data_IF_174489234371
#
_entry.id   IF_174489234371
#
_cell.length_a   1.000
_cell.length_b   1.000
_cell.length_c   1.000
_cell.angle_alpha   90.00
_cell.angle_beta   90.00
_cell.angle_gamma   90.00
#
_symmetry.space_group_name_H-M   'P 1'
#
loop_
_entity.id
_entity.type
_entity.pdbx_description
1 polymer ?
#
# COMPACT_ATOMS: atom_id res chain seq x y z
N UNK A 1 36.00 8.64 11.45
CA UNK A 1 36.27 8.05 12.72
C UNK A 1 34.77 7.37 13.22
N UNK A 2 33.93 8.40 13.40
CA UNK A 2 32.55 8.17 13.95
C UNK A 2 31.73 7.01 13.11
N UNK A 3 31.78 7.16 11.72
CA UNK A 3 31.57 6.04 11.20
C UNK A 3 31.74 4.68 10.55
N UNK A 4 32.90 4.71 11.21
CA UNK A 4 33.41 3.18 11.61
C UNK A 4 33.02 2.95 13.13
N UNK A 5 32.94 3.67 14.03
CA UNK A 5 32.33 3.36 15.43
C UNK A 5 31.38 3.18 15.79
N UNK A 6 29.96 3.43 14.56
CA UNK A 6 28.56 3.20 14.65
C UNK A 6 28.82 2.26 13.73
N UNK A 7 29.44 1.85 12.82
CA UNK A 7 29.42 0.32 12.01
C UNK A 7 29.36 -0.72 12.82
N UNK A 8 30.99 -0.50 13.85
CA UNK A 8 31.49 -1.55 14.76
C UNK A 8 30.23 -1.92 16.01
N UNK A 9 29.62 -0.65 16.29
CA UNK A 9 28.88 -0.83 17.34
C UNK A 9 27.66 -1.20 16.88
N UNK A 10 27.16 -1.47 15.93
CA UNK A 10 25.91 -1.56 14.92
C UNK A 10 26.09 -3.47 14.68
N UNK A 11 26.82 -3.73 14.22
CA UNK A 11 27.96 -4.79 14.13
C UNK A 11 27.52 -5.76 15.38
N UNK A 12 27.55 -5.50 17.12
CA UNK A 12 27.54 -6.08 17.96
C UNK A 12 26.35 -6.31 18.40
N UNK A 13 24.98 -6.08 17.73
CA UNK A 13 23.88 -6.24 18.55
C UNK A 13 23.06 -6.73 17.09
N UNK A 14 23.85 -7.28 15.93
CA UNK A 14 23.28 -7.73 14.71
C UNK A 14 23.39 -9.26 14.81
N UNK A 15 22.48 -10.07 14.61
CA UNK A 15 22.72 -11.49 14.39
C UNK A 15 21.36 -12.34 13.22
N UNK A 16 21.53 -13.52 13.02
CA UNK A 16 20.37 -14.12 11.98
C UNK A 16 20.09 -14.35 13.33
N UNK A 17 18.15 -14.49 12.42
CA UNK A 17 17.02 -14.84 13.05
C UNK A 17 16.87 -16.53 13.71
N UNK A 18 16.52 -16.68 14.66
CA UNK A 18 16.83 -17.95 15.23
C UNK A 18 15.59 -18.54 14.46
N UNK A 19 15.03 -19.85 14.42
CA UNK A 19 14.43 -20.98 13.82
C UNK A 19 12.93 -19.93 13.78
N UNK A 20 12.29 -19.91 14.63
CA UNK A 20 10.95 -19.48 15.44
C UNK A 20 10.95 -17.97 14.71
N UNK A 21 11.74 -17.06 14.78
CA UNK A 21 11.95 -15.94 14.26
C UNK A 21 11.96 -15.63 13.17
N UNK A 22 12.65 -16.21 12.41
CA UNK A 22 12.49 -16.69 10.68
C UNK A 22 11.42 -17.20 10.13
N UNK A 23 10.96 -18.23 10.78
CA UNK A 23 9.39 -18.68 10.28
C UNK A 23 8.61 -17.12 10.61
N UNK A 24 7.93 -16.54 11.61
CA UNK A 24 7.55 -15.38 11.84
C UNK A 24 8.01 -14.31 10.68
N UNK A 25 8.80 -14.20 10.78
CA UNK A 25 9.56 -12.71 9.22
C UNK A 25 9.18 -13.79 8.12
N UNK A 26 9.08 -14.98 7.67
CA UNK A 26 8.72 -15.29 6.11
C UNK A 26 7.15 -15.20 6.39
N UNK A 27 6.32 -15.84 6.87
CA UNK A 27 4.89 -15.35 6.92
C UNK A 27 4.68 -13.99 7.34
N UNK A 28 4.96 -13.18 7.71
CA UNK A 28 5.38 -12.10 7.27
C UNK A 28 5.38 -11.65 5.96
N UNK A 29 6.25 -11.61 5.14
CA UNK A 29 6.83 -12.02 4.00
C UNK A 29 5.89 -12.20 3.03
N UNK A 30 5.61 -13.63 2.99
CA UNK A 30 4.42 -14.22 2.30
C UNK A 30 3.08 -12.89 1.79
N UNK A 31 2.66 -13.27 3.28
CA UNK A 31 1.46 -12.58 3.43
C UNK A 31 1.21 -11.03 3.10
N UNK A 32 2.23 -10.21 2.99
CA UNK A 32 2.53 -8.85 2.55
C UNK A 32 2.77 -9.23 1.37
N UNK A 33 2.92 -10.03 0.31
CA UNK A 33 3.63 -10.44 -1.21
C UNK A 33 1.83 -10.93 -1.31
N UNK A 34 1.28 -11.51 -0.75
CA UNK A 34 -0.44 -11.93 -1.15
C UNK A 34 -1.36 -10.87 -0.74
N UNK A 35 -1.20 -9.62 -0.27
CA UNK A 35 -1.42 -8.45 -0.23
C UNK A 35 -1.80 -7.83 -1.60
N UNK A 36 -0.33 -7.35 -1.96
CA UNK A 36 0.55 -6.82 -2.94
C UNK A 36 -0.09 -7.56 -4.05
N UNK A 37 -0.07 -8.27 -5.05
CA UNK A 37 -0.78 -9.55 -5.91
C UNK A 37 -2.24 -9.35 -5.55
N UNK A 38 -2.68 -9.40 -4.80
CA UNK A 38 -4.35 -8.96 -4.76
C UNK A 38 -4.83 -7.68 -4.97
N UNK A 39 -3.75 -6.64 -4.61
CA UNK A 39 -4.01 -5.09 -4.88
C UNK A 39 -3.78 -4.91 -6.46
N UNK A 40 -3.07 -6.05 -7.16
CA UNK A 40 -2.99 -5.93 -8.56
C UNK A 40 -4.37 -6.43 -9.12
N UNK A 41 -4.73 -7.68 -8.63
CA UNK A 41 -5.69 -8.21 -9.56
C UNK A 41 -7.06 -6.88 -9.20
N UNK A 42 -6.99 -6.42 -8.20
CA UNK A 42 -8.24 -5.48 -8.15
C UNK A 42 -7.68 -4.20 -8.74
N UNK A 43 -7.00 -3.90 -9.00
CA UNK A 43 -5.99 -2.78 -9.99
C UNK A 43 -7.42 -1.41 -10.61
N UNK A 44 -8.21 -2.11 -11.32
CA UNK A 44 -9.00 -1.17 -11.72
C UNK A 44 -9.77 -0.33 -10.88
N UNK A 45 -9.66 -0.97 -9.50
CA UNK A 45 -11.12 -0.45 -8.79
C UNK A 45 -10.00 0.63 -7.31
N UNK A 46 -8.37 0.30 -7.08
CA UNK A 46 -7.92 0.50 -6.09
C UNK A 46 -6.66 1.02 -6.53
N UNK A 47 -5.83 1.21 -7.80
CA UNK A 47 -4.68 1.65 -8.56
C UNK A 47 -5.02 2.76 -9.36
N UNK A 48 -4.12 3.58 -9.44
CA UNK A 48 -4.14 5.01 -10.37
C UNK A 48 -3.09 4.97 -11.10
N UNK A 49 -3.05 4.97 -12.47
CA UNK A 49 -2.21 4.86 -14.09
C UNK A 49 -1.19 5.87 -13.70
N UNK A 50 -1.83 7.06 -13.25
CA UNK A 50 -0.94 8.27 -13.02
C UNK A 50 -1.28 9.29 -11.52
N UNK A 51 -0.46 8.89 -10.63
CA UNK A 51 -1.46 9.72 -9.16
C UNK A 51 -0.64 11.00 -9.17
N UNK A 52 0.35 11.17 -10.10
CA UNK A 52 0.79 12.31 -10.07
C UNK A 52 -0.41 13.57 -11.25
N UNK A 53 -1.05 13.16 -11.68
CA UNK A 53 -2.26 13.90 -13.11
C UNK A 53 -3.44 13.98 -11.64
N UNK A 54 -3.59 13.65 -10.63
CA UNK A 54 -4.60 13.77 -9.98
C UNK A 54 -5.42 15.04 -9.19
N UNK A 55 -5.95 15.49 -9.22
CA UNK A 55 -6.22 16.99 -8.61
C UNK A 55 -6.22 16.98 -6.96
N UNK A 56 -6.70 15.32 -6.68
CA UNK A 56 -6.27 15.49 -5.12
C UNK A 56 -5.26 14.79 -4.61
N UNK A 57 -4.19 14.74 -5.19
CA UNK A 57 -3.00 13.87 -4.67
C UNK A 57 -2.46 14.10 -3.57
N UNK A 58 -2.86 15.59 -2.97
CA UNK A 58 -2.72 15.68 -1.58
C UNK A 58 -2.82 15.43 -0.81
N UNK A 59 -4.33 14.92 -0.65
CA UNK A 59 -5.08 14.90 0.30
C UNK A 59 -5.42 12.99 0.62
N UNK A 60 -4.82 12.58 0.03
CA UNK A 60 -4.64 10.56 0.14
C UNK A 60 -3.29 9.81 -0.83
N UNK A 61 -2.64 9.37 -0.17
CA UNK A 61 -1.79 8.28 -0.87
C UNK A 61 -2.25 7.42 -2.06
N UNK A 62 -2.56 8.30 -3.20
CA UNK A 62 -2.54 7.71 -4.57
C UNK A 62 -1.80 6.86 -4.79
N UNK A 63 -1.37 5.19 -4.91
CA UNK A 63 -0.69 4.07 -5.27
C UNK A 63 -0.93 3.76 -6.76
N UNK A 64 0.50 3.75 -7.57
CA UNK A 64 0.17 3.67 -8.85
C UNK A 64 0.25 1.64 -9.17
N UNK A 65 0.40 1.11 -10.61
CA UNK A 65 0.14 -0.11 -10.92
C UNK A 65 1.82 -0.59 -11.01
N UNK A 66 2.61 0.40 -11.09
CA UNK A 66 4.04 0.06 -11.44
C UNK A 66 5.01 -0.08 -10.20
N UNK A 67 4.41 1.20 -8.97
CA UNK A 67 4.62 0.65 -7.53
C UNK A 67 4.64 -0.08 -6.80
N UNK A 68 2.92 -0.43 -6.88
CA UNK A 68 2.77 -1.97 -6.33
C UNK A 68 4.32 -3.28 -7.22
N UNK A 69 4.25 -3.61 -8.20
CA UNK A 69 4.99 -3.91 -9.24
C UNK A 69 6.29 -4.07 -8.79
N UNK A 70 6.85 -2.84 -8.07
CA UNK A 70 8.08 -2.78 -7.81
C UNK A 70 8.30 -3.15 -6.42
N UNK A 71 7.62 -2.82 -5.59
CA UNK A 71 7.21 -3.23 -4.19
C UNK A 71 7.39 -5.10 -4.22
N UNK A 72 6.55 -5.52 -4.87
CA UNK A 72 6.45 -7.40 -4.73
C UNK A 72 8.39 -7.41 -5.60
N UNK A 73 8.26 -7.23 -6.61
CA UNK A 73 10.32 -7.13 -7.10
C UNK A 73 10.87 -6.90 -5.78
N UNK A 74 10.85 -6.13 -5.32
CA UNK A 74 12.22 -5.82 -3.88
C UNK A 74 11.89 -6.49 -3.06
N UNK A 75 10.73 -6.91 -2.15
CA UNK A 75 10.68 -7.92 -1.27
C UNK A 75 10.41 -9.09 -1.33
N UNK A 76 10.53 -9.75 -2.54
CA UNK A 76 10.88 -11.51 -3.36
C UNK A 76 12.51 -11.35 -2.81
N UNK A 77 12.94 -10.06 -3.04
CA UNK A 77 15.05 -9.96 -2.90
C UNK A 77 15.01 -10.05 -1.65
N UNK A 78 14.32 -9.42 -0.38
CA UNK A 78 14.10 -9.34 0.60
C UNK A 78 14.81 -10.38 1.81
N UNK A 79 16.22 -10.70 2.80
CA UNK A 79 16.36 -11.59 3.65
C UNK A 79 16.29 -10.69 4.90
N UNK A 80 15.66 -11.64 6.40
CA UNK A 80 16.11 -10.54 7.58
C UNK A 80 16.89 -11.03 8.36
N UNK A 81 17.75 -9.89 9.27
CA UNK A 81 18.71 -10.10 10.43
C UNK A 81 17.75 -9.47 11.23
N UNK A 82 17.86 -9.71 12.88
CA UNK A 82 17.21 -8.73 13.63
C UNK A 82 18.75 -8.40 14.32
N UNK A 83 18.11 -7.21 15.24
CA UNK A 83 18.74 -6.16 15.56
C UNK A 83 18.92 -5.94 17.05
N UNK A 84 19.42 -6.27 17.71
CA UNK A 84 18.86 -6.26 19.74
C UNK A 84 19.48 -5.33 20.42
N UNK A 85 19.43 -4.15 19.61
CA UNK A 85 20.33 -3.12 20.11
C UNK A 85 19.48 -2.81 21.26
N UNK A 86 19.78 -2.35 22.52
CA UNK A 86 19.06 -1.85 23.50
C UNK A 86 18.14 -0.32 23.30
N UNK A 87 19.66 0.55 23.04
CA UNK A 87 18.79 1.60 22.69
C UNK A 87 18.02 1.69 21.36
N UNK A 88 17.65 0.81 20.21
CA UNK A 88 16.20 0.48 19.74
C UNK A 88 14.75 -0.03 20.30
N UNK A 89 15.15 -0.36 21.37
CA UNK A 89 13.98 -0.91 21.71
C UNK A 89 12.63 -0.62 21.87
N UNK A 90 13.02 0.44 22.13
CA UNK A 90 11.27 1.51 22.01
C UNK A 90 10.92 2.46 21.13
N UNK A 91 12.21 2.43 20.05
CA UNK A 91 11.52 3.53 19.53
C UNK A 91 11.85 3.10 17.68
N UNK A 92 12.34 1.96 17.59
CA UNK A 92 12.37 0.82 16.18
C UNK A 92 11.81 0.15 15.91
N UNK A 93 10.85 -0.14 15.07
CA UNK A 93 10.06 -1.66 14.15
C UNK A 93 11.22 -2.30 13.54
N UNK A 94 11.19 -2.00 12.64
CA UNK A 94 12.91 -2.32 11.66
C UNK A 94 13.47 -0.79 11.46
N UNK A 95 14.42 -1.09 10.45
CA UNK A 95 15.05 -0.39 9.38
C UNK A 95 15.57 -1.20 8.30
N UNK A 96 16.29 -0.07 7.02
CA UNK A 96 17.13 -0.70 6.23
C UNK A 96 17.91 0.28 5.74
N UNK A 97 19.21 -0.32 4.80
CA UNK A 97 19.84 0.38 4.28
C UNK A 97 19.67 0.55 3.28
N UNK A 98 19.12 1.38 2.61
CA UNK A 98 18.64 1.87 1.29
C UNK A 98 19.52 1.57 -0.19
N UNK A 99 20.82 1.93 0.40
CA UNK A 99 22.27 2.07 -1.06
C UNK A 99 22.92 0.31 -0.66
N UNK A 100 21.71 -0.46 -0.03
CA UNK A 100 22.56 -2.01 0.33
C UNK A 100 21.88 -2.64 -1.05
N UNK A 101 22.70 -3.37 -1.78
CA UNK A 101 22.27 -4.24 -2.65
C UNK A 101 21.94 -5.89 -1.70
N UNK A 102 21.92 -6.14 -0.76
CA UNK A 102 21.90 -7.42 -0.31
C UNK A 102 20.67 -7.06 0.35
N UNK A 103 19.40 -5.99 0.38
CA UNK A 103 18.01 -6.07 0.24
C UNK A 103 17.87 -6.65 1.79
N UNK A 104 18.68 -6.20 2.79
CA UNK A 104 18.40 -6.67 4.40
C UNK A 104 17.16 -5.71 5.06
N UNK A 105 16.13 -6.36 5.73
CA UNK A 105 15.50 -6.01 6.33
C UNK A 105 15.84 -5.90 7.84
N UNK A 106 16.58 -5.44 9.27
CA UNK A 106 16.64 -5.36 10.26
C UNK A 106 15.44 -5.07 11.01
N UNK A 107 14.88 -6.24 11.35
CA UNK A 107 13.48 -6.94 12.52
C UNK A 107 14.24 -6.17 14.09
N UNK A 108 13.95 -5.34 15.04
CA UNK A 108 13.69 -4.91 16.26
C UNK A 108 12.47 -5.26 16.81
N UNK A 109 13.37 -5.62 18.66
CA UNK A 109 12.07 -5.52 19.27
C UNK A 109 10.65 -5.71 19.51
N UNK A 110 10.47 -4.31 18.66
CA UNK A 110 9.24 -3.74 18.58
C UNK A 110 8.33 -4.48 17.62
N UNK A 111 8.72 -4.94 16.24
CA UNK A 111 8.56 -5.72 14.98
C UNK A 111 7.60 -7.09 15.80
N UNK A 112 8.16 -7.79 16.43
CA UNK A 112 7.43 -8.81 17.11
C UNK A 112 6.34 -8.54 18.28
N UNK A 113 5.93 -7.27 18.60
CA UNK A 113 5.18 -7.05 19.06
C UNK A 113 4.06 -6.28 18.43
N UNK A 114 4.07 -6.17 17.29
CA UNK A 114 3.24 -5.24 16.23
C UNK A 114 2.32 -6.34 15.85
N UNK A 115 1.11 -5.98 15.59
CA UNK A 115 0.00 -6.62 15.03
C UNK A 115 0.18 -7.68 13.67
N UNK A 116 0.07 -8.60 13.47
CA UNK A 116 0.03 -9.86 13.30
C UNK A 116 -0.45 -9.60 11.27
N UNK A 117 -2.04 -8.87 11.19
CA UNK A 117 -2.36 -8.78 10.51
C UNK A 117 -2.43 -7.35 10.03
N UNK A 118 -2.76 -7.20 8.44
CA UNK A 118 -2.48 -5.93 7.80
C UNK A 118 -3.50 -5.11 8.67
N UNK A 119 -3.19 -3.99 9.37
CA UNK A 119 -3.87 -3.10 9.90
C UNK A 119 -2.98 -2.24 10.13
N UNK A 120 -3.09 -1.15 11.16
CA UNK A 120 -2.20 0.42 10.94
C UNK A 120 -1.14 -0.17 12.32
N UNK A 121 -0.03 0.32 11.65
CA UNK A 121 1.61 -0.34 12.27
C UNK A 121 1.62 -1.36 12.16
N UNK A 122 1.34 -2.67 11.89
CA UNK A 122 1.17 -3.96 11.51
C UNK A 122 2.76 -4.74 11.12
N UNK A 123 3.16 -5.83 10.98
CA UNK A 123 4.08 -5.91 10.71
C UNK A 123 4.54 -6.29 9.39
N UNK A 124 2.92 -6.37 8.43
CA UNK A 124 2.78 -6.07 6.73
C UNK A 124 3.25 -4.50 6.39
N UNK A 125 2.33 -3.95 7.30
CA UNK A 125 2.91 -1.96 6.63
C UNK A 125 3.88 -1.91 7.01
N UNK A 126 4.77 -2.75 8.05
CA UNK A 126 6.17 -2.22 8.15
C UNK A 126 7.21 -2.90 6.96
N UNK A 127 6.91 -3.89 6.90
CA UNK A 127 7.61 -4.57 5.63
C UNK A 127 7.25 -3.57 4.40
N UNK A 128 6.31 -3.07 3.91
CA UNK A 128 6.06 -2.10 2.83
C UNK A 128 6.81 -0.62 2.96
N UNK A 129 6.65 -0.18 4.21
CA UNK A 129 7.36 0.78 4.88
C UNK A 129 9.27 0.90 4.09
N UNK A 130 8.97 -0.17 4.89
CA UNK A 130 10.92 -0.65 5.00
C UNK A 130 11.36 -1.11 3.30
N UNK A 131 10.16 -1.46 2.59
CA UNK A 131 10.86 -2.03 1.01
C UNK A 131 10.82 -1.05 -0.09
N UNK A 132 9.70 -0.10 0.49
CA UNK A 132 9.66 1.55 0.04
C UNK A 132 11.07 2.19 -0.12
N UNK A 133 11.59 1.76 1.11
CA UNK A 133 13.32 2.99 1.09
C UNK A 133 14.02 2.17 0.02
N UNK A 134 13.75 1.07 -0.24
CA UNK A 134 14.85 0.50 -1.80
C UNK A 134 14.40 0.74 -2.46
N UNK A 135 13.01 0.97 -2.94
CA UNK A 135 13.04 2.26 -4.33
C UNK A 135 13.15 3.82 -3.94
N UNK A 136 14.02 3.95 -3.07
CA UNK A 136 14.71 5.34 -2.97
C UNK A 136 13.43 6.30 -2.17
N UNK A 137 12.31 6.17 -1.71
CA UNK A 137 11.06 6.90 -1.21
C UNK A 137 11.81 7.05 0.32
N UNK A 138 11.73 7.93 0.60
CA UNK A 138 12.04 8.92 1.90
C UNK A 138 10.39 8.61 3.30
N UNK A 139 11.11 8.55 4.34
CA UNK A 139 10.03 9.01 5.57
C UNK A 139 9.36 10.05 5.74
N UNK A 140 10.19 11.20 5.05
CA UNK A 140 10.14 12.53 5.50
C UNK A 140 10.26 13.19 3.66
N UNK A 141 9.33 14.39 3.58
CA UNK A 141 9.85 14.75 2.21
C UNK A 141 10.97 16.07 2.56
N UNK A 142 12.19 16.09 2.05
CA UNK A 142 13.02 16.87 2.23
C UNK A 142 12.78 18.54 2.11
N UNK A 143 12.34 19.14 3.18
CA UNK A 143 12.23 20.74 2.64
C UNK A 143 13.72 21.53 2.15
N UNK A 144 13.28 22.48 1.28
CA UNK A 144 14.65 22.97 0.55
C UNK A 144 15.15 22.33 -0.77
N UNK A 145 14.17 22.72 -1.85
CA UNK A 145 14.88 23.35 -3.24
C UNK A 145 14.35 24.78 -3.33
N UNK A 146 15.03 25.28 -2.96
CA UNK A 146 15.20 27.07 -3.14
C UNK A 146 14.96 26.98 -4.40
N UNK A 147 13.26 28.22 -4.59
CA UNK A 147 13.09 28.82 -5.90
C UNK A 147 13.62 28.45 -6.81
N UNK A 148 12.45 28.17 -8.08
CA UNK A 148 13.02 28.68 -9.25
C UNK A 148 11.71 27.02 -10.22
N UNK A 149 10.81 26.27 -9.86
CA UNK A 149 9.93 25.76 -10.43
C UNK A 149 8.65 25.60 -9.92
N UNK A 150 7.89 26.55 -10.43
CA UNK A 150 6.44 26.12 -9.82
C UNK A 150 6.07 24.47 -10.25
N UNK A 151 5.14 24.30 -9.67
CA UNK A 151 4.47 22.60 -10.10
C UNK A 151 5.24 21.26 -9.78
N UNK A 152 6.09 21.45 -8.70
CA UNK A 152 7.14 20.13 -8.05
C UNK A 152 5.91 19.03 -7.24
N UNK A 153 5.36 17.79 -7.95
CA UNK A 153 5.02 16.80 -7.34
C UNK A 153 5.82 16.45 -6.50
N UNK A 154 4.90 16.71 -5.14
CA UNK A 154 5.02 16.03 -3.81
C UNK A 154 5.18 14.60 -4.05
N UNK A 155 6.60 13.69 -4.08
CA UNK A 155 6.55 12.48 -4.44
C UNK A 155 5.75 12.10 -2.94
N UNK A 156 5.34 10.44 -3.05
CA UNK A 156 5.10 9.67 -1.62
C UNK A 156 6.39 9.63 -0.90
N UNK A 157 6.19 9.47 0.36
CA UNK A 157 6.66 9.28 1.57
C UNK A 157 6.64 7.59 1.49
N UNK A 158 7.54 7.16 2.09
CA UNK A 158 7.36 5.57 2.79
C UNK A 158 6.01 5.16 3.75
N UNK A 159 6.00 6.16 4.44
CA UNK A 159 4.83 6.26 5.38
C UNK A 159 3.54 6.46 5.05
N UNK A 160 3.40 6.99 3.84
CA UNK A 160 1.72 7.10 2.74
C UNK A 160 2.12 6.24 2.10
N UNK A 161 3.00 5.50 1.62
CA UNK A 161 2.52 4.23 0.82
C UNK A 161 2.42 3.34 1.95
N UNK A 162 2.52 2.90 3.14
CA UNK A 162 2.17 1.81 4.15
C UNK A 162 1.16 1.95 4.78
N UNK A 163 0.95 3.35 4.39
CA UNK A 163 -0.50 4.19 5.32
C UNK A 163 -1.77 3.61 4.10
N UNK A 164 -1.36 3.86 3.19
CA UNK A 164 -2.31 3.28 1.73
C UNK A 164 -3.00 2.32 1.70
N UNK A 165 -1.83 0.73 2.39
CA UNK A 165 -2.50 -0.36 2.29
C UNK A 165 -3.11 -1.00 3.87
N UNK A 166 -2.48 0.21 4.95
CA UNK A 166 -2.73 -0.30 6.50
C UNK A 166 -4.79 0.30 6.23
N UNK A 167 -4.43 1.65 5.77
CA UNK A 167 -5.77 2.07 5.75
C UNK A 167 -6.53 2.20 5.08
N UNK A 168 -6.31 2.82 3.48
CA UNK A 168 -7.29 3.23 2.14
C UNK A 168 -7.36 2.15 1.75
N UNK A 169 -6.97 0.85 1.56
CA UNK A 169 -7.04 -0.10 0.37
C UNK A 169 -7.56 -1.35 1.20
N UNK A 170 -7.41 -1.04 2.86
CA UNK A 170 -7.87 -2.42 3.66
C UNK A 170 -8.88 -2.36 3.97
N UNK A 171 -9.83 -3.10 4.31
CA UNK A 171 -10.84 -3.52 4.56
C UNK A 171 -11.48 -2.94 5.86
N UNK A 172 -12.68 -2.22 6.36
CA UNK A 172 -13.44 -0.85 6.89
C UNK A 172 -13.45 -2.34 8.05
N UNK A 173 -14.25 -3.40 7.90
CA UNK A 173 -14.30 -3.70 8.91
C UNK A 173 -13.64 -5.33 9.37
N UNK A 174 -13.14 -6.09 10.18
CA UNK A 174 -12.61 -7.35 11.26
C UNK A 174 -12.95 -7.85 10.42
N UNK A 175 -11.92 -9.23 10.14
CA UNK A 175 -11.78 -10.17 9.36
C UNK A 175 -12.25 -11.48 10.63
N UNK A 176 -13.92 -11.69 10.89
CA UNK A 176 -14.78 -12.31 11.55
C UNK A 176 -15.31 -13.62 10.69
N UNK A 177 -15.44 -15.24 11.72
CA UNK A 177 -16.19 -16.06 11.68
C UNK A 177 -15.71 -16.30 9.91
N UNK A 178 -14.40 -16.36 9.11
CA UNK A 178 -14.11 -16.48 8.12
C UNK A 178 -14.14 -16.00 6.65
N UNK A 179 -14.47 -14.75 7.06
CA UNK A 179 -15.13 -13.43 6.08
C UNK A 179 -14.54 -11.77 6.43
N UNK A 180 -14.59 -10.91 5.75
CA UNK A 180 -14.71 -9.63 6.42
C UNK A 180 -16.12 -9.03 5.57
N UNK A 181 -17.03 -8.68 6.62
CA UNK A 181 -18.56 -8.54 6.69
C UNK A 181 -18.69 -7.14 5.71
N UNK A 182 -17.74 -6.27 5.80
CA UNK A 182 -17.90 -5.14 4.72
C UNK A 182 -17.78 -5.78 3.49
N UNK A 183 -17.65 -6.83 2.38
CA UNK A 183 -17.75 -6.98 1.22
C UNK A 183 -17.91 -8.98 1.14
N UNK A 184 -17.89 -9.59 1.76
CA UNK A 184 -17.91 -10.59 2.08
C UNK A 184 -16.57 -11.94 1.80
N UNK A 185 -15.21 -11.03 1.60
CA UNK A 185 -13.90 -11.73 1.21
C UNK A 185 -13.54 -12.74 2.27
N UNK A 186 -13.41 -13.80 1.34
CA UNK A 186 -12.77 -14.75 2.06
C UNK A 186 -11.24 -15.28 2.04
N UNK A 187 -10.66 -14.27 1.49
CA UNK A 187 -9.44 -14.16 1.79
C UNK A 187 -8.83 -13.09 3.10
N UNK A 188 -8.40 -13.86 3.53
CA UNK A 188 -7.18 -12.87 4.73
C UNK A 188 -6.48 -12.26 4.26
N UNK A 189 -5.48 -11.66 5.12
CA UNK A 189 -4.91 -10.30 4.24
C UNK A 189 -4.98 -10.05 2.88
N UNK A 190 -6.01 -9.31 2.44
CA UNK A 190 -6.21 -8.66 1.26
C UNK A 190 -7.07 -7.54 1.44
N UNK A 191 -6.77 -6.77 0.14
CA UNK A 191 -7.26 -5.63 -0.11
C UNK A 191 -8.49 -5.58 -0.78
N UNK A 192 -9.64 -4.72 0.02
CA UNK A 192 -11.18 -4.36 -0.57
C UNK A 192 -11.44 -3.71 -1.91
N UNK A 193 -12.49 -3.97 -2.40
CA UNK A 193 -12.66 -3.73 -3.72
C UNK A 193 -13.67 -2.85 -2.90
N UNK A 194 -13.92 -2.65 -2.01
CA UNK A 194 -15.10 -1.48 -1.41
C UNK A 194 -14.39 -0.67 -0.25
N UNK A 195 -13.01 -0.57 0.02
CA UNK A 195 -12.40 -0.08 0.19
C UNK A 195 -12.72 1.32 0.26
N UNK A 196 -11.98 2.41 1.43
CA UNK A 196 -12.27 3.96 1.43
C UNK A 196 -11.24 4.51 -0.36
N UNK A 197 -10.37 3.90 -0.43
CA UNK A 197 -9.77 4.28 -1.99
C UNK A 197 -10.53 4.38 -2.98
N UNK A 198 -11.48 2.48 -3.11
CA UNK A 198 -11.71 2.52 -4.29
C UNK A 198 -13.61 3.56 -4.00
N UNK A 199 -14.04 4.06 -3.24
CA UNK A 199 -15.14 5.11 -3.32
C UNK A 199 -14.21 6.03 -3.44
N UNK A 200 -12.61 6.08 -3.36
CA UNK A 200 -12.28 8.12 -3.61
C UNK A 200 -12.02 8.30 -5.23
N UNK A 201 -11.63 6.98 -5.76
CA UNK A 201 -11.54 6.57 -6.69
C UNK A 201 -12.56 6.51 -8.18
N UNK A 202 -13.51 5.73 -7.11
CA UNK A 202 -14.78 6.04 -8.03
C UNK A 202 -15.69 7.65 -8.04
N UNK A 203 -15.38 8.31 -7.02
CA UNK A 203 -16.17 9.66 -6.82
C UNK A 203 -15.35 10.70 -7.53
N UNK A 204 -13.86 10.66 -7.51
CA UNK A 204 -13.84 11.39 -8.54
C UNK A 204 -13.38 11.37 -9.80
N UNK A 205 -13.71 9.82 -10.25
CA UNK A 205 -13.75 9.38 -11.77
C UNK A 205 -14.98 10.41 -12.31
N UNK A 206 -15.87 11.14 -11.82
CA UNK A 206 -16.87 11.94 -11.89
C UNK A 206 -16.75 13.24 -11.85
N UNK A 207 -15.46 13.92 -11.36
CA UNK A 207 -15.21 15.39 -11.47
C UNK A 207 -13.97 15.81 -12.47
N UNK A 208 -13.75 14.51 -13.20
CA UNK A 208 -12.26 15.18 -13.98
C UNK A 208 -13.40 14.89 -15.31
N UNK A 209 -14.18 15.83 -15.87
CA UNK A 209 -14.29 15.67 -17.30
C UNK A 209 -13.31 15.37 -17.96
N UNK A 210 -13.46 14.67 -18.42
CA UNK A 210 -11.93 13.93 -19.78
C UNK A 210 -11.56 15.16 -20.77
N UNK A 211 -10.39 15.56 -20.63
CA UNK A 211 -10.12 16.83 -21.91
C UNK A 211 -10.68 16.62 -23.38
N UNK A 212 -10.52 15.13 -23.42
CA UNK A 212 -11.73 15.09 -25.02
C UNK A 212 -13.10 15.57 -25.05
N UNK A 213 -13.93 15.31 -23.99
CA UNK A 213 -14.94 15.89 -23.79
C UNK A 213 -15.60 17.47 -23.58
N UNK A 214 -14.27 18.17 -23.35
CA UNK A 214 -13.98 19.39 -23.50
C UNK A 214 -14.48 20.38 -24.52
N UNK A 215 -14.02 19.48 -25.78
CA UNK A 215 -15.10 19.91 -27.60
C UNK A 215 -16.54 19.84 -27.25
N UNK A 216 -17.06 18.90 -26.50
CA UNK A 216 -18.14 18.74 -26.38
C UNK A 216 -19.52 19.74 -26.12
N UNK A 217 -20.51 19.43 -26.73
CA UNK A 217 -21.55 20.44 -26.31
C UNK A 217 -21.87 20.20 -25.09
N UNK A 218 -22.82 20.83 -23.97
CA UNK A 218 -23.10 20.16 -23.06
C UNK A 218 -24.01 19.18 -22.87
N UNK A 219 -24.97 19.27 -24.19
CA UNK A 219 -25.87 18.06 -24.22
C UNK A 219 -25.40 16.62 -24.51
N UNK A 220 -24.26 16.29 -25.50
CA UNK A 220 -23.72 15.56 -25.65
C UNK A 220 -22.58 14.39 -24.35
N UNK A 221 -22.37 16.05 -23.29
CA UNK A 221 -21.61 15.31 -22.06
C UNK A 221 -22.95 14.55 -21.58
N UNK A 222 -23.77 15.30 -21.19
CA UNK A 222 -24.92 14.63 -20.45
C UNK A 222 -25.35 13.26 -20.99
N UNK A 223 -25.54 13.49 -22.58
CA UNK A 223 -25.98 12.04 -23.18
C UNK A 223 -24.67 10.78 -22.69
N UNK A 224 -23.12 11.48 -23.18
CA UNK A 224 -22.24 10.41 -22.36
C UNK A 224 -22.74 10.15 -20.66
N UNK A 225 -22.54 10.92 -20.09
CA UNK A 225 -22.75 10.25 -18.54
C UNK A 225 -24.03 9.48 -18.54
N UNK A 226 -25.26 9.79 -18.97
CA UNK A 226 -25.92 8.82 -18.62
C UNK A 226 -26.27 7.28 -19.38
N UNK A 227 -24.94 7.42 -20.18
CA UNK A 227 -25.15 6.55 -21.08
C UNK A 227 -23.99 5.52 -20.11
N UNK A 228 -22.71 6.13 -19.49
CA UNK A 228 -22.35 5.61 -18.71
C UNK A 228 -23.31 4.85 -17.51
N UNK A 229 -23.81 5.97 -16.60
CA UNK A 229 -24.57 5.69 -15.81
C UNK A 229 -25.69 4.64 -15.77
N UNK A 230 -26.11 4.28 -17.00
CA UNK A 230 -27.08 2.65 -17.51
C UNK A 230 -26.56 2.28 -17.56
N UNK A 231 -25.15 1.84 -17.82
CA UNK A 231 -24.40 0.70 -18.21
C UNK A 231 -24.08 -0.10 -17.25
N UNK A 232 -23.67 1.33 -15.87
CA UNK A 232 -23.24 0.95 -14.23
C UNK A 232 -24.38 0.61 -13.92
N UNK A 233 -25.31 0.62 -14.17
CA UNK A 233 -26.92 0.36 -13.65
C UNK A 233 -27.19 -1.32 -13.95
N UNK A 234 -26.99 -1.21 -15.47
CA UNK A 234 -26.88 -3.07 -15.75
C UNK A 234 -25.77 -3.61 -15.12
N UNK A 235 -24.99 -3.36 -15.15
CA UNK A 235 -23.75 -4.21 -14.26
C UNK A 235 -23.95 -4.60 -12.67
N UNK A 236 -24.73 -3.34 -11.80
CA UNK A 236 -24.93 -3.40 -10.56
C UNK A 236 -26.27 -4.58 -10.76
N UNK A 237 -27.52 -4.37 -11.49
CA UNK A 237 -28.11 -5.04 -11.51
C UNK A 237 -28.11 -6.17 -11.83
N UNK A 238 -26.73 -6.89 -12.44
CA UNK A 238 -26.10 -8.18 -12.85
C UNK A 238 -25.72 -8.74 -11.82
N UNK A 239 -24.73 -7.93 -10.75
CA UNK A 239 -24.30 -8.56 -9.73
C UNK A 239 -25.14 -8.83 -8.68
N UNK A 240 -26.25 -7.78 -8.73
CA UNK A 240 -26.96 -8.52 -7.49
C UNK A 240 -27.85 -9.33 -8.20
N UNK A 241 -28.28 -10.03 -9.02
CA UNK A 241 -28.78 -11.15 -9.57
C UNK A 241 -28.34 -12.07 -9.56
N UNK A 242 -26.84 -12.15 -9.91
CA UNK A 242 -25.98 -13.25 -9.55
C UNK A 242 -26.17 -13.39 -7.81
N UNK A 243 -25.81 -12.27 -7.16
CA UNK A 243 -25.97 -12.75 -5.50
C UNK A 243 -27.83 -13.39 -5.41
N UNK A 244 -28.26 -13.03 -5.65
CA UNK A 244 -29.53 -13.37 -5.13
C UNK A 244 -29.36 -15.19 -5.23
N UNK A 245 -29.41 -14.88 -7.09
CA UNK A 245 -29.30 -16.51 -7.84
C UNK A 245 -28.34 -17.78 -6.41
N UNK A 246 -27.38 -17.14 -5.68
CA UNK A 246 -26.61 -17.89 -4.88
C UNK A 246 -27.46 -17.69 -3.54
N UNK A 247 -28.34 -17.44 -3.28
CA UNK A 247 -29.04 -17.51 -2.12
C UNK A 247 -30.29 -18.27 -2.09
N UNK A 248 -30.64 -19.11 -3.48
CA UNK A 248 -32.32 -19.41 -4.10
C UNK A 248 -31.52 -21.29 -3.73
N UNK A 249 -30.49 -21.62 -3.08
CA UNK A 249 -29.83 -22.99 -3.52
C UNK A 249 -29.53 -23.13 -1.74
#
# INVERSE_FOLDING_TARGET
>A
MEKWLRLFLVAKHVSPLSEDERKVAEEAKERTLHILHDALKKRDDLLVEKPEEHAKRDTYPLISLELVQDLIRELEKVTFMKDNNPEKEEKTIAYVYSSSSARTIYLCPLFWKEKKYLALDSQLGTLIHEVSHFLGYKDRHTEKTTESQAQLHRALTTYEIALAFERYLNHDEQYENNYYSCCGETSRDSVCKYSLMAFILRYNRWTIIPKHLSSLSENERKVTELTEILLRIKRDVLEIKSIAEMFIH
#
